data_IF_051245074778
#
_entry.id   IF_051245074778
#
_cell.length_a   1.000
_cell.length_b   1.000
_cell.length_c   1.000
_cell.angle_alpha   90.00
_cell.angle_beta   90.00
_cell.angle_gamma   90.00
#
_symmetry.space_group_name_H-M   'P 1'
#
loop_
_entity.id
_entity.type
_entity.pdbx_description
1 polymer ?
#
# COMPACT_ATOMS: atom_id res chain seq x y z
N UNK A 1 -20.02 -3.82 -7.15
CA UNK A 1 -19.01 -3.19 -5.74
C UNK A 1 -19.01 -1.87 -6.06
N UNK A 2 -19.24 -0.91 -5.73
CA UNK A 2 -19.47 0.68 -5.59
C UNK A 2 -18.36 1.31 -5.17
N UNK A 3 -16.96 0.73 -5.31
CA UNK A 3 -15.87 1.64 -4.63
C UNK A 3 -15.87 2.69 -3.27
N UNK A 4 -16.55 2.10 -2.70
CA UNK A 4 -16.52 3.06 -1.17
C UNK A 4 -16.05 2.49 -0.13
N UNK A 5 -15.06 3.48 0.17
CA UNK A 5 -14.14 3.13 1.21
C UNK A 5 -14.56 2.24 2.49
N UNK A 6 -14.22 0.89 3.11
CA UNK A 6 -14.74 0.29 3.97
C UNK A 6 -13.87 0.09 5.17
N UNK A 7 -12.99 0.18 4.83
CA UNK A 7 -11.57 0.82 6.11
C UNK A 7 -10.70 1.00 5.82
N UNK A 8 -10.33 1.66 6.50
CA UNK A 8 -8.69 2.84 6.79
C UNK A 8 -8.74 3.02 7.81
N UNK A 9 -7.32 2.72 7.87
CA UNK A 9 -5.85 2.57 9.15
C UNK A 9 -4.81 3.41 8.90
N UNK A 10 -4.12 3.68 9.94
CA UNK A 10 -2.62 4.23 10.03
C UNK A 10 -1.87 3.45 10.49
N UNK A 11 -0.57 2.87 10.43
CA UNK A 11 0.19 2.31 10.57
C UNK A 11 1.59 2.81 11.09
N UNK A 12 2.35 3.77 11.69
CA UNK A 12 3.68 3.95 12.03
C UNK A 12 4.74 2.70 12.29
N UNK A 13 4.98 2.36 11.03
CA UNK A 13 6.07 1.46 10.70
C UNK A 13 7.25 1.77 11.29
N UNK A 14 7.88 3.19 11.24
CA UNK A 14 8.59 3.84 11.45
C UNK A 14 9.23 3.90 13.17
N UNK A 15 8.00 3.92 14.00
CA UNK A 15 8.12 4.56 15.33
C UNK A 15 7.74 2.73 16.45
N UNK A 16 6.97 1.87 15.57
CA UNK A 16 6.25 1.17 16.48
C UNK A 16 6.41 0.03 15.78
N UNK A 17 7.46 -0.65 15.95
CA UNK A 17 7.76 -1.65 15.51
C UNK A 17 6.58 -3.09 15.51
N UNK A 18 5.87 -3.33 16.57
CA UNK A 18 4.51 -3.84 16.40
C UNK A 18 3.09 -3.64 14.99
N UNK A 19 3.37 -2.19 14.61
CA UNK A 19 3.23 -1.74 13.12
C UNK A 19 2.94 -2.81 12.09
N UNK A 20 4.28 -2.66 11.92
CA UNK A 20 4.67 -3.92 10.72
C UNK A 20 4.09 -4.90 10.72
N UNK A 21 4.22 -5.33 11.76
CA UNK A 21 2.86 -7.18 11.73
C UNK A 21 1.65 -6.89 11.98
N UNK A 22 1.21 -5.82 12.75
CA UNK A 22 -0.30 -5.46 12.38
C UNK A 22 -0.77 -4.64 11.37
N UNK A 23 0.14 -4.13 10.18
CA UNK A 23 -0.15 -3.48 9.21
C UNK A 23 -0.23 -5.17 7.89
N UNK A 24 0.79 -5.65 7.84
CA UNK A 24 0.73 -7.38 7.59
C UNK A 24 -0.50 -8.08 7.44
N UNK A 25 -0.70 -7.85 8.62
CA UNK A 25 -2.47 -9.02 9.54
C UNK A 25 -3.00 -8.34 8.57
N UNK A 26 -3.38 -6.79 8.69
CA UNK A 26 -4.79 -6.22 8.31
C UNK A 26 -4.78 -6.48 6.67
N UNK A 27 -3.47 -6.27 5.66
CA UNK A 27 -3.58 -6.69 4.42
C UNK A 27 -4.35 -8.61 4.09
N UNK A 28 -3.47 -8.74 5.19
CA UNK A 28 -3.93 -10.71 4.66
C UNK A 28 -5.26 -10.68 5.20
N UNK A 29 -5.75 -10.48 6.78
CA UNK A 29 -6.71 -11.32 7.23
C UNK A 29 -8.05 -10.58 7.46
N UNK A 30 -7.89 -8.91 7.26
CA UNK A 30 -8.88 -8.05 7.63
C UNK A 30 -9.72 -7.45 6.34
N UNK A 31 -8.91 -7.49 5.47
CA UNK A 31 -9.48 -6.76 4.08
C UNK A 31 -9.76 -8.01 3.22
N UNK A 32 -11.35 -7.95 3.07
CA UNK A 32 -12.39 -9.16 2.34
C UNK A 32 -11.28 -9.26 0.51
N UNK A 33 -11.35 -10.41 0.48
CA UNK A 33 -10.90 -10.43 -1.28
C UNK A 33 -11.73 -9.60 -2.21
N UNK A 34 -11.45 -9.51 -3.16
CA UNK A 34 -11.93 -8.56 -3.88
C UNK A 34 -11.72 -7.17 -3.85
N UNK A 35 -11.27 -6.54 -3.13
CA UNK A 35 -10.96 -5.51 -2.62
C UNK A 35 -10.16 -4.82 -3.34
N UNK A 36 -10.40 -3.08 -3.77
CA UNK A 36 -8.97 -2.24 -4.22
C UNK A 36 -8.38 -1.83 -2.55
N UNK A 37 -6.97 -2.06 -2.90
CA UNK A 37 -6.72 -1.25 -1.65
C UNK A 37 -5.66 -0.43 -2.19
N UNK A 38 -5.76 1.20 -1.47
CA UNK A 38 -4.88 2.09 -1.23
C UNK A 38 -3.86 2.45 -0.06
N UNK A 39 -2.46 2.32 -0.71
CA UNK A 39 -1.61 2.70 0.36
C UNK A 39 -0.92 4.41 -0.08
N UNK A 40 -0.94 4.77 1.00
CA UNK A 40 0.30 6.12 1.16
C UNK A 40 1.35 6.39 2.05
N UNK A 41 2.24 6.53 2.28
CA UNK A 41 3.12 6.76 2.71
C UNK A 41 4.05 7.90 2.69
N UNK A 42 4.30 8.73 3.53
CA UNK A 42 5.20 9.57 3.61
C UNK A 42 6.19 9.73 4.66
N UNK A 43 7.58 10.89 4.48
CA UNK A 43 8.68 10.96 5.43
C UNK A 43 9.45 9.71 5.89
N UNK A 44 8.95 8.71 6.67
CA UNK A 44 9.89 7.92 6.82
C UNK A 44 8.77 7.03 7.84
N UNK A 45 9.29 5.66 7.03
CA UNK A 45 8.15 4.31 7.34
C UNK A 45 8.83 3.21 7.31
N UNK A 46 10.08 2.53 7.09
CA UNK A 46 10.51 2.05 6.52
C UNK A 46 11.92 1.42 7.53
N UNK A 47 11.51 1.81 9.06
CA UNK A 47 12.62 1.30 10.21
C UNK A 47 12.20 0.53 10.73
N UNK A 48 10.88 0.09 10.73
CA UNK A 48 10.39 -1.53 11.53
C UNK A 48 9.75 -2.36 9.77
N UNK A 49 9.32 -1.49 8.74
CA UNK A 49 8.43 -2.53 7.90
C UNK A 49 9.61 -3.36 6.85
N UNK A 50 9.33 -4.56 7.21
CA UNK A 50 9.26 -5.96 6.88
C UNK A 50 8.37 -6.43 6.59
N UNK A 51 7.72 -7.07 6.99
CA UNK A 51 6.49 -8.62 6.94
C UNK A 51 5.61 -7.54 6.06
N UNK A 52 5.08 -5.98 6.53
CA UNK A 52 4.36 -4.79 5.93
C UNK A 52 4.40 -5.04 4.00
N UNK A 53 6.04 -4.97 3.73
CA UNK A 53 6.47 -5.17 2.65
C UNK A 53 6.04 -6.35 1.82
N UNK A 54 6.14 -7.21 2.60
CA UNK A 54 5.89 -8.57 1.97
C UNK A 54 4.37 -8.86 1.70
N UNK A 55 3.31 -8.23 2.71
CA UNK A 55 2.21 -7.88 2.31
C UNK A 55 1.95 -7.02 1.51
N UNK A 56 2.31 -6.39 1.19
CA UNK A 56 2.19 -5.20 -0.08
C UNK A 56 2.47 -5.66 -1.08
N UNK A 57 3.57 -6.64 -1.22
CA UNK A 57 3.87 -7.70 -2.54
C UNK A 57 2.43 -8.49 -3.02
N UNK A 58 2.23 -9.18 -1.94
CA UNK A 58 1.10 -10.10 -2.46
C UNK A 58 -0.42 -9.29 -2.93
N UNK A 59 -0.29 -7.93 -2.89
CA UNK A 59 -1.75 -7.18 -3.51
C UNK A 59 -1.25 -6.22 -4.24
N UNK A 60 0.26 -6.77 -4.84
CA UNK A 60 0.78 -5.79 -5.85
C UNK A 60 1.69 -4.68 -6.13
N UNK A 61 2.74 -4.60 -4.91
CA UNK A 61 3.99 -4.18 -4.72
C UNK A 61 4.62 -4.86 -5.55
N UNK A 62 5.53 -4.05 -6.04
CA UNK A 62 7.15 -4.41 -6.80
C UNK A 62 8.13 -3.76 -6.40
N UNK A 63 9.09 -4.26 -6.76
CA UNK A 63 10.23 -3.72 -6.21
C UNK A 63 10.73 -2.82 -7.17
N UNK A 64 11.70 -1.71 -6.89
CA UNK A 64 11.83 -1.00 -5.37
C UNK A 64 10.52 -0.46 -4.53
N UNK A 65 10.70 -1.26 -3.61
CA UNK A 65 9.32 -0.73 -2.28
C UNK A 65 10.66 0.89 -1.72
N UNK A 66 10.60 1.44 -1.86
CA UNK A 66 11.83 2.71 -1.77
C UNK A 66 11.50 3.53 -0.49
N UNK A 67 12.21 3.89 0.77
CA UNK A 67 11.40 3.92 2.11
C UNK A 67 12.17 4.73 2.58
N UNK A 68 13.08 5.54 2.11
CA UNK A 68 14.01 6.12 2.81
C UNK A 68 13.84 7.62 3.35
N UNK A 69 14.22 8.38 4.27
CA UNK A 69 13.91 9.52 4.75
C UNK A 69 13.54 10.59 3.95
N UNK A 70 12.23 11.01 3.86
CA UNK A 70 11.78 11.84 3.14
C UNK A 70 10.89 11.33 1.75
N UNK A 71 11.45 10.39 1.79
CA UNK A 71 10.70 9.90 0.29
C UNK A 71 8.99 9.23 0.69
N UNK A 72 8.47 9.45 -1.10
CA UNK A 72 6.84 9.41 -0.95
C UNK A 72 6.28 8.14 -1.53
N UNK A 73 5.54 7.85 -0.71
CA UNK A 73 5.12 6.25 -1.95
C UNK A 73 3.81 6.13 -2.20
N UNK A 74 3.24 6.27 -2.96
CA UNK A 74 1.63 6.06 -2.96
C UNK A 74 1.23 4.53 -4.26
N UNK A 75 0.25 3.93 -3.68
CA UNK A 75 0.07 2.40 -4.47
C UNK A 75 -1.45 2.29 -4.64
N UNK A 76 -2.17 1.79 -5.66
CA UNK A 76 -3.28 0.72 -6.03
C UNK A 76 -3.09 -0.32 -6.20
N UNK A 77 -3.33 -0.75 -4.76
CA UNK A 77 -3.20 -2.59 -5.17
C UNK A 77 -4.46 -2.99 -5.05
N UNK A 78 -4.52 -4.43 -5.41
CA UNK A 78 -5.81 -5.52 -5.51
C UNK A 78 -5.62 -6.92 -4.42
N UNK A 79 -6.21 -6.65 -3.23
CA UNK A 79 -6.57 -8.14 -2.70
C UNK A 79 -7.69 -9.30 -3.48
N UNK A 80 -6.89 -10.26 -4.31
CA UNK A 80 -7.61 -11.36 -5.14
C UNK A 80 -6.92 -12.08 -5.52
N UNK A 81 -7.17 -12.92 -6.16
CA UNK A 81 -6.31 -14.63 -6.99
C UNK A 81 -6.20 -13.79 -8.22
N UNK A 82 -6.34 -12.91 -8.62
CA UNK A 82 -5.57 -12.56 -10.67
C UNK A 82 -5.08 -11.42 -10.14
N UNK A 83 -4.16 -10.35 -11.05
CA UNK A 83 -3.85 -9.57 -11.07
C UNK A 83 -4.23 -8.37 -11.95
N UNK A 84 -5.21 -7.51 -11.83
CA UNK A 84 -5.90 -6.44 -12.69
C UNK A 84 -4.72 -5.43 -12.96
N UNK A 85 -4.90 -4.94 -14.04
CA UNK A 85 -3.91 -4.23 -15.50
C UNK A 85 -3.80 -2.58 -14.54
N UNK A 86 -4.58 -2.51 -13.53
CA UNK A 86 -4.54 -1.15 -13.11
C UNK A 86 -3.84 -0.68 -11.83
N UNK A 87 -3.25 -1.89 -11.31
CA UNK A 87 -2.14 -1.96 -10.40
C UNK A 87 -1.25 -0.96 -10.75
N UNK A 88 -1.16 -0.12 -9.83
CA UNK A 88 0.35 0.92 -10.19
C UNK A 88 0.75 1.26 -8.69
N UNK A 89 2.20 1.83 -8.48
CA UNK A 89 2.78 2.21 -7.73
C UNK A 89 3.66 3.50 -8.34
N UNK A 90 3.69 4.80 -7.50
CA UNK A 90 5.02 5.74 -7.62
C UNK A 90 5.31 5.58 -6.05
N UNK A 91 7.09 5.74 -5.93
CA UNK A 91 7.73 5.75 -5.24
C UNK A 91 8.63 6.99 -5.77
N UNK A 92 8.85 8.21 -4.85
CA UNK A 92 9.78 9.35 -5.15
C UNK A 92 10.69 9.38 -3.90
N UNK A 93 12.30 9.80 -4.22
CA UNK A 93 13.08 10.33 -3.57
C UNK A 93 12.68 11.17 -2.85
N UNK A 94 13.32 11.55 -1.70
CA UNK A 94 13.01 12.93 -0.58
C UNK A 94 13.31 14.44 -1.61
N UNK A 95 12.22 15.37 -1.75
CA UNK A 95 12.52 16.74 -2.15
C UNK A 95 12.00 16.42 -3.65
N UNK A 96 11.20 15.67 -3.91
CA UNK A 96 10.54 15.05 -5.41
C UNK A 96 9.49 15.83 -5.12
N UNK A 97 8.48 16.25 -4.01
CA UNK A 97 7.26 16.32 -3.90
C UNK A 97 6.24 14.83 -3.54
N UNK A 98 5.16 14.95 -3.64
CA UNK A 98 4.34 13.85 -3.38
C UNK A 98 4.23 12.45 -4.17
N UNK A 99 4.06 11.67 -4.01
CA UNK A 99 3.72 10.78 -5.12
C UNK A 99 2.10 10.54 -4.83
N UNK A 100 2.01 10.59 -6.65
CA UNK A 100 0.81 10.68 -6.97
C UNK A 100 0.34 9.68 -8.18
N UNK A 101 -1.03 9.06 -8.06
CA UNK A 101 -1.80 7.95 -8.77
C UNK A 101 -2.74 8.55 -9.61
N UNK A 102 -3.01 8.61 -10.87
CA UNK A 102 -4.22 8.83 -11.27
C UNK A 102 -4.77 7.83 -12.21
N UNK A 103 -5.58 6.92 -11.90
CA UNK A 103 -6.01 5.66 -12.41
C UNK A 103 -7.62 5.46 -12.48
N UNK A 104 -8.13 4.71 -13.64
CA UNK A 104 -9.46 4.46 -13.72
C UNK A 104 -9.84 2.82 -12.69
N UNK A 105 -10.16 2.55 -12.48
CA UNK A 105 -10.94 1.27 -11.91
C UNK A 105 -12.22 1.12 -12.21
N UNK A 106 -12.15 -0.15 -13.12
CA UNK A 106 -13.36 -0.67 -13.75
C UNK A 106 -14.12 -1.56 -12.32
N UNK A 107 -15.31 -0.96 -11.70
CA UNK A 107 -16.15 -1.65 -10.83
C UNK A 107 -16.71 -2.82 -11.45
N UNK A 108 -16.41 -4.29 -11.04
CA UNK A 108 -17.17 -5.49 -11.52
C UNK A 108 -18.59 -5.40 -10.89
N UNK A 109 -19.29 -5.78 -11.89
CA UNK A 109 -20.84 -5.75 -11.62
C UNK A 109 -21.32 -7.10 -10.99
#
# INVERSE_FOLDING_TARGET
>A
MTGAATHEVTFNTNWVPEDDAAMANFIRNDIPQNSIVLITAQFSWSRHARECVIAMKEIGAQEPVHAGFGDTFAMVGFKGTYWPTWIQQVNLPSGQGPAQIYTKIPLMG
#
